data_IF_110209386653
#
_entry.id   IF_110209386653
#
_cell.length_a   1.000
_cell.length_b   1.000
_cell.length_c   1.000
_cell.angle_alpha   90.00
_cell.angle_beta   90.00
_cell.angle_gamma   90.00
#
_symmetry.space_group_name_H-M   'P 1'
#
loop_
_entity.id
_entity.type
_entity.pdbx_description
1 polymer ?
#
# COMPACT_ATOMS: atom_id res chain seq x y z
N UNK A 1 5.68 -18.37 -0.57
CA UNK A 1 5.80 -17.42 -1.87
C UNK A 1 4.86 -16.21 -1.20
N UNK A 2 3.32 -16.66 -1.34
CA UNK A 2 2.16 -15.66 -1.31
C UNK A 2 2.39 -15.16 -0.35
N UNK A 3 2.63 -16.10 0.87
CA UNK A 3 2.23 -16.00 2.20
C UNK A 3 3.60 -14.74 2.72
N UNK A 4 5.24 -14.88 2.40
CA UNK A 4 5.78 -13.54 2.52
C UNK A 4 5.18 -12.24 1.46
N UNK A 5 5.41 -12.57 0.62
CA UNK A 5 5.03 -11.08 0.39
C UNK A 5 3.38 -10.66 0.72
N UNK A 6 2.64 -11.03 1.06
CA UNK A 6 1.03 -11.04 2.12
C UNK A 6 1.51 -10.32 3.25
N UNK A 7 2.41 -10.90 3.90
CA UNK A 7 2.91 -10.55 5.24
C UNK A 7 3.85 -8.89 5.65
N UNK A 8 4.26 -8.94 4.39
CA UNK A 8 5.27 -7.58 4.26
C UNK A 8 4.15 -6.19 3.78
N UNK A 9 3.23 -6.79 2.80
CA UNK A 9 2.07 -5.84 2.10
C UNK A 9 1.05 -5.11 3.58
N UNK A 10 0.94 -6.31 4.43
CA UNK A 10 -0.26 -6.20 5.09
C UNK A 10 0.61 -5.44 6.80
N UNK A 11 1.72 -5.71 6.90
CA UNK A 11 2.61 -5.01 7.97
C UNK A 11 2.67 -3.33 7.44
N UNK A 12 3.05 -2.86 6.34
CA UNK A 12 3.17 -1.33 5.19
C UNK A 12 1.14 -1.01 5.63
N UNK A 13 0.42 -1.85 5.07
CA UNK A 13 -0.88 -1.27 5.36
C UNK A 13 -1.75 -0.98 6.51
N UNK A 14 -1.09 -1.68 7.38
CA UNK A 14 -1.64 -1.62 9.23
C UNK A 14 -0.93 -0.72 9.90
N UNK A 15 -0.25 0.01 8.86
CA UNK A 15 0.04 1.10 9.92
C UNK A 15 -0.30 2.25 9.17
N UNK A 16 -1.17 2.06 8.18
CA UNK A 16 -1.74 3.65 7.42
C UNK A 16 -2.97 3.33 8.27
N UNK A 17 -3.61 4.86 8.41
CA UNK A 17 -4.65 5.80 8.88
C UNK A 17 -5.52 6.26 7.79
N UNK A 18 -6.13 4.73 6.80
CA UNK A 18 -7.00 5.42 5.56
C UNK A 18 -8.43 3.97 6.14
N UNK A 19 -9.57 4.34 5.04
CA UNK A 19 -10.74 3.46 5.58
C UNK A 19 -10.18 1.94 4.61
N UNK A 20 -11.00 0.69 4.81
CA UNK A 20 -10.35 -0.11 4.43
C UNK A 20 -10.97 -0.77 3.01
N UNK A 21 -11.42 0.43 2.54
CA UNK A 21 -11.37 0.11 0.84
C UNK A 21 -10.46 0.84 0.04
N UNK A 22 -10.02 1.51 0.75
CA UNK A 22 -8.49 2.57 0.13
C UNK A 22 -7.48 1.69 0.87
N UNK A 23 -7.58 0.81 2.31
CA UNK A 23 -6.54 -0.13 2.38
C UNK A 23 -6.31 -1.30 1.40
N UNK A 24 -7.70 -2.39 0.88
CA UNK A 24 -7.87 -2.99 0.20
C UNK A 24 -7.48 -2.59 -1.06
N UNK A 25 -7.05 -1.26 -2.31
CA UNK A 25 -6.78 -1.19 -2.83
C UNK A 25 -5.39 -0.81 -3.09
N UNK A 26 -4.62 -0.38 -2.06
CA UNK A 26 -3.29 -0.40 -2.09
C UNK A 26 -2.74 -1.94 -1.66
N UNK A 27 -3.49 -2.44 -0.99
CA UNK A 27 -3.08 -4.16 -0.98
C UNK A 27 -2.70 -4.68 -2.25
N UNK A 28 -3.62 -4.07 -3.40
CA UNK A 28 -3.86 -5.04 -4.47
C UNK A 28 -2.80 -4.33 -5.23
N UNK A 29 -2.44 -2.88 -5.59
CA UNK A 29 -1.61 -2.65 -6.49
C UNK A 29 -0.19 -2.55 -5.64
N UNK A 30 0.17 -3.04 -4.65
CA UNK A 30 1.54 -3.53 -4.37
C UNK A 30 1.76 -5.16 -4.40
N UNK A 31 0.45 -5.68 -4.45
CA UNK A 31 0.83 -7.13 -4.64
C UNK A 31 1.03 -7.00 -6.58
N UNK A 32 0.21 -6.10 -7.63
CA UNK A 32 0.09 -6.42 -8.60
C UNK A 32 2.05 -5.71 -8.59
N UNK A 33 2.40 -4.82 -8.45
CA UNK A 33 3.97 -4.13 -8.99
C UNK A 33 4.42 -5.07 -7.96
N UNK A 34 4.92 -5.82 -6.58
CA UNK A 34 6.05 -7.08 -6.26
C UNK A 34 5.61 -8.03 -7.13
N UNK A 35 4.63 -8.52 -8.06
CA UNK A 35 4.44 -9.80 -8.72
C UNK A 35 4.96 -9.30 -10.29
N UNK A 36 5.04 -8.43 -10.32
CA UNK A 36 5.96 -8.15 -11.91
C UNK A 36 7.43 -7.65 -11.85
N UNK A 37 7.89 -7.10 -10.73
CA UNK A 37 9.33 -7.22 -10.09
C UNK A 37 9.75 -8.73 -10.19
N UNK A 38 9.13 -9.79 -9.28
CA UNK A 38 9.65 -10.97 -9.00
C UNK A 38 9.42 -11.56 -10.63
N UNK A 39 8.18 -11.47 -11.58
CA UNK A 39 8.62 -12.15 -12.98
C UNK A 39 9.92 -11.37 -13.48
N UNK A 40 10.30 -10.37 -13.69
CA UNK A 40 11.48 -9.83 -14.22
C UNK A 40 12.43 -10.34 -13.53
N UNK A 41 12.65 -10.03 -12.40
CA UNK A 41 14.01 -10.96 -12.11
C UNK A 41 13.79 -12.71 -11.94
N UNK A 42 12.94 -13.33 -12.65
CA UNK A 42 12.84 -14.96 -13.02
C UNK A 42 13.37 -15.03 -14.65
N UNK A 43 12.43 -13.66 -15.40
CA UNK A 43 12.73 -13.51 -17.06
C UNK A 43 14.81 -13.28 -16.77
N UNK A 44 15.15 -12.34 -15.70
CA UNK A 44 16.50 -12.41 -15.89
C UNK A 44 17.25 -13.34 -15.27
N UNK A 45 17.17 -14.49 -15.09
CA UNK A 45 17.36 -15.73 -15.11
C UNK A 45 17.19 -16.46 -13.31
N UNK A 46 16.97 -15.23 -12.70
CA UNK A 46 16.95 -15.65 -10.90
C UNK A 46 16.32 -16.58 -10.80
N UNK A 47 16.38 -17.51 -9.39
CA UNK A 47 16.08 -18.21 -8.70
C UNK A 47 14.57 -17.84 -7.98
N UNK A 48 13.18 -18.31 -8.49
CA UNK A 48 11.98 -17.76 -7.11
C UNK A 48 12.37 -17.18 -6.34
N UNK A 49 13.36 -17.89 -5.14
CA UNK A 49 13.15 -17.37 -4.14
C UNK A 49 14.08 -15.66 -4.15
N UNK A 50 15.23 -15.96 -4.98
CA UNK A 50 16.49 -14.98 -5.39
C UNK A 50 14.85 -13.69 -5.72
N UNK A 51 14.46 -14.05 -6.69
CA UNK A 51 13.54 -12.91 -7.47
C UNK A 51 12.98 -12.38 -6.34
N UNK A 52 12.43 -12.89 -5.32
CA UNK A 52 11.32 -12.76 -4.35
C UNK A 52 12.28 -11.47 -3.68
N UNK A 53 13.60 -12.05 -3.10
CA UNK A 53 14.24 -11.24 -1.72
C UNK A 53 14.91 -10.06 -2.61
N UNK A 54 15.48 -10.31 -4.12
CA UNK A 54 15.38 -8.92 -4.96
C UNK A 54 14.20 -7.97 -4.89
N UNK A 55 13.31 -8.65 -5.51
CA UNK A 55 11.68 -7.53 -5.53
C UNK A 55 11.47 -6.61 -4.01
N UNK A 56 11.56 -7.35 -2.80
CA UNK A 56 11.11 -6.77 -1.64
C UNK A 56 12.53 -5.89 -1.20
N UNK A 57 13.51 -6.15 -1.54
CA UNK A 57 14.69 -5.05 -1.69
C UNK A 57 14.63 -4.06 -2.18
N UNK A 58 14.11 -3.88 -3.47
CA UNK A 58 13.96 -3.00 -4.66
C UNK A 58 12.78 -2.58 -4.50
N UNK A 59 11.74 -2.71 -3.74
CA UNK A 59 10.37 -2.26 -3.47
C UNK A 59 10.45 -1.36 -2.11
N UNK A 60 11.51 -1.84 -1.33
CA UNK A 60 12.22 -0.72 0.09
C UNK A 60 11.69 -1.42 0.93
N UNK A 61 12.35 -0.40 1.89
CA UNK A 61 12.05 -1.26 3.58
C UNK A 61 10.37 -0.62 4.16
N UNK A 62 9.72 -1.28 4.92
CA UNK A 62 8.73 -1.36 5.26
C UNK A 62 8.42 -0.06 6.12
N UNK A 63 8.93 0.41 6.75
CA UNK A 63 8.31 1.20 7.61
C UNK A 63 9.05 2.60 6.87
N UNK A 64 10.01 2.75 6.13
CA UNK A 64 10.23 4.03 4.99
C UNK A 64 8.75 4.13 4.00
N UNK A 65 8.29 3.07 3.44
CA UNK A 65 7.30 3.04 2.51
C UNK A 65 5.79 3.55 3.39
N UNK A 66 5.16 2.81 4.52
CA UNK A 66 4.49 3.15 4.96
C UNK A 66 4.31 4.57 5.88
N UNK A 67 5.58 5.07 6.06
CA UNK A 67 5.90 6.62 6.47
C UNK A 67 5.50 7.64 5.54
N UNK A 68 6.27 7.32 4.07
CA UNK A 68 6.21 7.76 2.69
C UNK A 68 4.34 7.53 1.99
N UNK A 69 4.03 6.75 2.41
CA UNK A 69 2.79 6.38 2.03
C UNK A 69 1.91 7.85 2.80
N UNK A 70 1.83 7.51 4.52
CA UNK A 70 1.26 8.35 5.33
C UNK A 70 1.25 9.72 5.34
N UNK A 71 2.40 9.68 4.64
CA UNK A 71 2.81 11.41 4.22
C UNK A 71 2.13 11.95 3.27
N UNK A 72 1.88 10.93 1.84
CA UNK A 72 1.17 11.19 0.86
C UNK A 72 -0.22 11.29 0.91
N UNK A 73 -1.02 10.57 2.25
CA UNK A 73 -2.23 10.59 2.54
C UNK A 73 -2.86 11.64 3.40
N UNK A 74 -1.51 12.03 4.35
CA UNK A 74 -1.30 13.70 4.66
C UNK A 74 -1.31 14.58 3.95
N UNK A 75 -1.97 15.43 3.31
CA UNK A 75 -3.05 16.39 4.77
C UNK A 75 -4.44 16.21 4.09
N UNK A 76 -4.45 15.94 3.28
CA UNK A 76 -6.08 15.94 3.06
C UNK A 76 -7.37 14.95 3.58
N UNK A 77 -7.21 13.69 4.19
CA UNK A 77 -7.93 13.11 5.24
C UNK A 77 -8.31 13.75 6.34
N UNK A 78 -7.55 15.09 6.75
CA UNK A 78 -8.12 15.99 7.60
C UNK A 78 -8.76 17.17 7.15
N UNK A 79 -9.26 17.45 5.53
CA UNK A 79 -10.17 18.03 5.18
C UNK A 79 -11.59 17.20 4.28
N UNK A 80 -11.30 16.39 4.15
CA UNK A 80 -12.39 15.59 3.71
C UNK A 80 -13.30 15.17 4.68
N UNK A 81 -13.24 14.65 6.31
CA UNK A 81 -14.32 14.64 7.22
C UNK A 81 -14.75 16.16 7.78
N UNK A 82 -13.97 16.88 7.07
CA UNK A 82 -14.79 18.81 7.67
C UNK A 82 -16.32 18.68 6.94
N UNK A 83 -16.07 18.57 5.33
CA UNK A 83 -16.76 18.56 4.16
C UNK A 83 -18.30 17.95 4.50
N UNK A 84 -17.72 16.53 4.80
CA UNK A 84 -19.47 15.45 5.06
C UNK A 84 -20.13 16.07 6.29
N UNK A 85 -19.57 17.01 6.98
CA UNK A 85 -20.54 17.90 8.14
C UNK A 85 -21.14 18.74 8.01
N UNK A 86 -20.78 19.74 6.89
CA UNK A 86 -21.10 20.50 6.63
C UNK A 86 -22.57 20.83 5.17
N UNK A 87 -21.93 19.60 4.48
CA UNK A 87 -23.35 19.30 3.74
C UNK A 87 -24.20 18.21 4.31
N UNK A 88 -24.35 18.13 5.51
CA UNK A 88 -25.00 17.32 6.32
C UNK A 88 -25.93 18.31 7.37
N UNK A 89 -25.48 19.57 7.61
CA UNK A 89 -25.98 20.59 8.35
C UNK A 89 -26.81 21.50 7.37
N UNK A 90 -26.83 21.69 6.21
CA UNK A 90 -27.24 22.22 5.42
C UNK A 90 -28.49 21.71 4.49
N UNK A 91 -28.84 20.13 4.41
CA UNK A 91 -29.94 19.32 3.90
C UNK A 91 -30.82 18.67 5.14
N UNK A 92 -30.88 19.28 5.81
CA UNK A 92 -32.11 19.51 7.31
C UNK A 92 -32.44 20.43 7.42
N UNK A 93 -34.35 20.77 6.36
CA UNK A 93 -35.06 21.86 6.50
C UNK A 93 -36.06 20.82 7.87
#
# INVERSE_FOLDING_TARGET
MESTIEAYIHKIVSELHCGEEEKKDMIDEMKDHLYLLIQEYKEDGYSNEVAINKALETFGEQKQLARGLQTSISPFHKLCKITTGIFFGLYVP
#
